data_IF_471505138552
#
_entry.id   IF_471505138552
#
_cell.length_a   1.000
_cell.length_b   1.000
_cell.length_c   1.000
_cell.angle_alpha   90.00
_cell.angle_beta   90.00
_cell.angle_gamma   90.00
#
_symmetry.space_group_name_H-M   'P 1'
#
loop_
_entity.id
_entity.type
_entity.pdbx_description
1 polymer ?
#
# COMPACT_ATOMS: atom_id res chain seq x y z
N UNK A 1 77.74 -52.90 10.92
CA UNK A 1 78.00 -51.51 11.96
C UNK A 1 76.92 -50.62 11.84
N UNK A 2 75.74 -50.48 12.63
CA UNK A 2 76.16 -50.23 14.41
C UNK A 2 75.85 -48.90 14.44
N UNK A 3 75.20 -47.81 14.82
CA UNK A 3 73.71 -48.05 15.35
C UNK A 3 72.95 -46.56 15.39
N UNK A 4 71.76 -46.46 15.68
CA UNK A 4 71.09 -47.00 16.94
C UNK A 4 70.91 -46.06 18.02
N UNK A 5 69.63 -45.44 18.13
CA UNK A 5 69.35 -44.58 19.47
C UNK A 5 70.52 -44.17 20.39
N UNK A 6 70.09 -42.93 21.25
CA UNK A 6 68.39 -42.56 21.95
C UNK A 6 68.62 -41.14 21.98
N UNK A 7 67.11 -40.26 22.51
CA UNK A 7 66.09 -40.69 22.77
C UNK A 7 65.42 -39.37 23.35
N UNK A 8 63.80 -39.00 23.34
CA UNK A 8 62.68 -40.11 23.24
C UNK A 8 61.62 -39.19 22.79
N UNK A 9 60.03 -39.02 23.09
CA UNK A 9 58.78 -38.66 22.05
C UNK A 9 58.27 -37.24 22.73
N UNK A 10 57.20 -36.95 21.44
CA UNK A 10 55.66 -36.52 22.28
C UNK A 10 55.83 -35.46 22.21
N UNK A 11 54.21 -34.33 22.08
CA UNK A 11 52.86 -35.21 21.57
C UNK A 11 52.57 -33.73 20.51
N UNK A 12 51.43 -34.26 20.12
CA UNK A 12 50.38 -33.78 18.80
C UNK A 12 50.90 -32.55 18.49
N UNK A 13 50.92 -31.88 17.56
CA UNK A 13 49.71 -30.61 16.72
C UNK A 13 48.43 -31.69 15.98
N UNK A 14 47.69 -30.53 15.63
CA UNK A 14 46.72 -29.41 15.59
C UNK A 14 45.47 -29.09 15.80
N UNK A 15 45.80 -27.91 16.75
CA UNK A 15 44.62 -26.53 16.70
C UNK A 15 44.75 -25.37 16.19
N UNK A 16 43.73 -25.61 15.35
CA UNK A 16 43.80 -23.88 14.43
C UNK A 16 43.33 -22.68 15.11
N UNK A 17 43.88 -21.80 14.81
CA UNK A 17 43.66 -20.54 15.89
C UNK A 17 42.41 -19.96 15.12
N UNK A 18 41.22 -20.08 15.37
CA UNK A 18 39.95 -19.47 14.98
C UNK A 18 40.01 -18.00 15.72
N UNK A 19 39.45 -17.25 15.05
CA UNK A 19 38.99 -15.64 15.69
C UNK A 19 38.36 -16.01 16.82
N UNK A 20 38.57 -15.02 17.85
CA UNK A 20 37.72 -14.66 18.66
C UNK A 20 36.02 -14.37 18.62
N UNK A 21 35.11 -15.47 18.47
CA UNK A 21 34.08 -14.84 18.34
C UNK A 21 33.45 -14.28 19.80
N UNK A 22 32.25 -13.06 19.18
CA UNK A 22 31.93 -12.73 20.84
C UNK A 22 31.02 -13.37 21.52
N UNK A 23 31.00 -13.09 22.55
CA UNK A 23 30.21 -14.24 23.74
C UNK A 23 28.97 -14.14 23.30
N UNK A 24 27.73 -15.01 23.61
CA UNK A 24 26.42 -15.10 23.82
C UNK A 24 26.36 -13.96 24.51
N UNK A 25 24.85 -13.49 24.36
CA UNK A 25 23.85 -13.05 25.13
C UNK A 25 22.61 -13.81 25.07
N UNK A 26 22.33 -14.88 25.75
CA UNK A 26 20.98 -15.83 25.57
C UNK A 26 20.24 -15.15 26.71
N UNK A 27 19.09 -15.00 26.78
CA UNK A 27 17.77 -14.81 27.60
C UNK A 27 17.07 -13.54 27.44
N UNK A 28 16.66 -13.91 26.05
CA UNK A 28 14.69 -12.94 25.95
C UNK A 28 14.14 -13.57 25.05
N UNK A 29 12.93 -14.76 25.33
CA UNK A 29 12.46 -15.01 24.32
C UNK A 29 11.08 -14.48 23.49
N UNK A 30 11.77 -13.36 23.16
CA UNK A 30 11.05 -12.27 22.15
C UNK A 30 10.91 -12.26 20.75
N UNK A 31 9.87 -12.08 20.02
CA UNK A 31 10.47 -12.37 18.30
C UNK A 31 10.80 -11.45 17.98
N UNK A 32 12.18 -11.86 17.43
CA UNK A 32 12.74 -10.41 16.78
C UNK A 32 11.95 -9.56 16.09
N UNK A 33 12.14 -8.13 16.29
CA UNK A 33 11.43 -6.56 15.82
C UNK A 33 11.39 -7.02 14.40
N UNK A 34 10.33 -7.34 13.99
CA UNK A 34 10.11 -7.43 12.31
C UNK A 34 10.56 -6.08 11.40
N UNK A 35 11.68 -6.30 11.51
CA UNK A 35 12.08 -5.06 10.16
C UNK A 35 11.57 -4.54 9.14
N UNK A 36 9.90 -4.19 9.69
CA UNK A 36 9.42 -4.11 8.38
C UNK A 36 10.14 -2.98 7.42
N UNK A 37 10.43 -3.85 6.55
CA UNK A 37 10.45 -2.86 5.37
C UNK A 37 8.92 -1.80 4.89
N UNK A 38 9.84 -0.60 5.18
CA UNK A 38 8.36 0.62 4.86
C UNK A 38 8.32 0.18 3.00
N UNK A 39 6.56 0.14 3.09
CA UNK A 39 6.34 0.09 1.88
C UNK A 39 7.02 1.07 0.75
N UNK A 40 7.46 2.35 1.18
CA UNK A 40 8.46 2.97 0.58
C UNK A 40 9.83 2.07 0.21
N UNK A 41 10.57 1.67 1.29
CA UNK A 41 11.76 0.59 0.79
C UNK A 41 11.19 -0.32 -0.23
N UNK A 42 10.07 -1.13 -0.53
CA UNK A 42 9.62 -1.96 -1.07
C UNK A 42 9.46 -1.16 -2.57
N UNK A 43 8.27 -0.41 -2.64
CA UNK A 43 8.60 0.76 -3.95
C UNK A 43 10.04 1.61 -4.55
N UNK A 44 10.61 1.61 -3.28
CA UNK A 44 12.41 2.05 -3.80
C UNK A 44 13.13 0.77 -5.14
N UNK A 45 13.09 -0.34 -4.38
CA UNK A 45 13.64 -1.71 -5.31
C UNK A 45 13.30 -1.96 -6.29
N UNK A 46 11.35 -1.68 -6.62
CA UNK A 46 10.68 -2.50 -7.84
C UNK A 46 11.02 -1.80 -9.18
N UNK A 47 11.36 -0.43 -8.94
CA UNK A 47 11.33 0.24 -9.75
C UNK A 47 12.24 1.82 -9.52
N UNK A 48 13.29 1.89 -9.75
CA UNK A 48 14.85 2.75 -9.56
C UNK A 48 14.65 4.29 -10.53
N UNK A 49 13.99 3.91 -11.45
CA UNK A 49 14.75 5.17 -12.58
C UNK A 49 13.05 6.01 -12.85
N UNK A 50 12.31 5.44 -11.76
CA UNK A 50 11.19 6.69 -12.25
C UNK A 50 10.94 7.73 -10.58
N UNK A 51 11.48 8.28 -10.35
CA UNK A 51 11.14 9.34 -9.30
C UNK A 51 10.43 10.17 -9.51
N UNK A 52 9.37 10.50 -9.91
CA UNK A 52 8.24 11.28 -9.88
C UNK A 52 7.68 11.39 -8.31
N UNK A 53 8.25 12.74 -7.63
CA UNK A 53 7.72 13.04 -6.85
C UNK A 53 6.10 14.14 -6.97
N UNK A 54 5.09 13.82 -6.47
CA UNK A 54 4.26 14.75 -6.45
C UNK A 54 3.81 15.41 -5.54
N UNK A 55 3.51 16.94 -5.14
CA UNK A 55 2.52 17.64 -4.04
C UNK A 55 1.22 17.62 -4.13
N UNK A 56 0.31 16.98 -3.83
CA UNK A 56 -1.14 16.56 -3.45
C UNK A 56 -1.47 17.65 -2.23
N UNK A 57 -2.96 18.26 -2.61
CA UNK A 57 -3.94 19.11 -1.72
C UNK A 57 -4.96 18.14 -1.62
N UNK A 58 -5.17 18.02 -0.16
CA UNK A 58 -6.71 17.61 0.26
C UNK A 58 -7.14 17.97 1.31
N UNK A 59 -8.31 18.39 0.93
CA UNK A 59 -9.44 19.07 1.95
C UNK A 59 -10.05 17.68 3.10
N UNK A 60 -9.92 16.49 2.65
CA UNK A 60 -11.10 15.77 3.06
C UNK A 60 -9.87 14.47 4.43
N UNK A 61 -10.33 14.32 5.54
CA UNK A 61 -9.58 13.37 6.11
C UNK A 61 -9.30 12.25 5.37
N UNK A 62 -10.31 11.59 4.95
CA UNK A 62 -10.22 10.27 4.31
C UNK A 62 -9.20 9.74 3.16
N UNK A 63 -8.81 10.99 2.40
CA UNK A 63 -7.73 10.57 1.27
C UNK A 63 -6.92 11.39 2.01
N UNK A 64 -6.47 11.69 3.05
CA UNK A 64 -5.13 11.94 3.97
C UNK A 64 -5.51 10.73 4.49
N UNK A 65 -6.33 10.48 5.23
CA UNK A 65 -5.43 9.40 5.76
C UNK A 65 -5.45 7.37 5.29
N UNK A 66 -6.24 7.46 4.23
CA UNK A 66 -5.77 6.72 3.20
C UNK A 66 -4.58 6.68 2.41
N UNK A 67 -4.02 7.94 2.07
CA UNK A 67 -2.89 7.89 1.39
C UNK A 67 -1.98 7.94 2.36
N UNK A 68 -1.65 7.76 3.49
CA UNK A 68 -0.64 7.69 4.94
C UNK A 68 -0.80 6.24 5.67
N UNK A 69 -1.98 5.69 4.96
CA UNK A 69 -2.47 4.18 5.65
C UNK A 69 -1.96 3.01 4.36
N UNK A 70 -2.85 2.94 3.48
CA UNK A 70 -2.99 2.00 2.14
C UNK A 70 -2.34 2.43 0.75
N UNK A 71 -1.94 3.43 0.69
CA UNK A 71 -1.52 3.72 -0.85
C UNK A 71 -0.51 3.48 -1.25
N UNK A 72 0.76 3.02 -0.07
CA UNK A 72 1.99 2.97 -0.43
C UNK A 72 1.87 1.08 -0.19
N UNK A 73 0.67 0.72 0.23
CA UNK A 73 0.82 -1.30 -0.05
C UNK A 73 0.02 -1.08 -0.95
N UNK A 74 -1.21 -0.65 -1.62
CA UNK A 74 -1.48 -0.86 -2.79
C UNK A 74 -0.69 -0.23 -3.98
N UNK A 75 0.13 0.15 -4.22
CA UNK A 75 1.41 0.61 -5.18
C UNK A 75 2.34 -0.30 -4.87
N UNK A 76 2.54 -0.89 -3.92
CA UNK A 76 3.68 -2.00 -4.27
C UNK A 76 2.75 -3.14 -4.60
N UNK A 77 1.55 -3.25 -4.25
CA UNK A 77 1.15 -4.80 -4.63
C UNK A 77 0.51 -4.63 -6.37
N UNK A 78 0.20 -3.11 -6.75
CA UNK A 78 -0.57 -3.09 -8.24
C UNK A 78 0.72 -3.33 -8.93
N UNK A 79 2.24 -3.07 -8.38
CA UNK A 79 3.29 -2.63 -9.18
C UNK A 79 3.94 -4.66 -9.61
N UNK A 80 3.60 -5.64 -8.68
CA UNK A 80 3.41 -7.20 -8.94
C UNK A 80 2.22 -7.81 -9.13
N UNK A 81 1.08 -7.01 -9.48
CA UNK A 81 0.07 -7.80 -9.79
C UNK A 81 -0.10 -8.67 -11.10
N UNK A 82 -0.10 -9.56 -11.62
CA UNK A 82 -0.23 -10.14 -12.72
C UNK A 82 -1.18 -11.27 -12.79
N UNK A 83 -1.94 -11.61 -14.17
CA UNK A 83 -2.61 -12.65 -14.06
C UNK A 83 -4.17 -12.47 -14.12
N UNK A 84 -5.15 -12.87 -13.53
CA UNK A 84 -5.46 -12.32 -12.51
C UNK A 84 -6.56 -11.29 -11.94
N UNK A 85 -5.29 -11.14 -10.90
CA UNK A 85 -5.15 -10.11 -10.27
C UNK A 85 -5.26 -8.86 -10.76
N UNK A 86 -4.79 -8.59 -11.76
CA UNK A 86 -4.27 -7.57 -12.62
C UNK A 86 -5.80 -7.00 -12.89
N UNK A 87 -6.70 -8.31 -13.69
CA UNK A 87 -7.98 -7.96 -14.34
C UNK A 87 -9.00 -7.49 -13.40
N UNK A 88 -8.90 -8.13 -11.92
CA UNK A 88 -10.09 -7.98 -10.78
C UNK A 88 -9.41 -6.44 -10.74
N UNK A 89 -8.55 -5.84 -10.67
CA UNK A 89 -7.99 -4.03 -9.80
C UNK A 89 -8.13 -3.44 -11.18
N UNK A 90 -7.82 -3.99 -12.60
CA UNK A 90 -8.38 -3.13 -13.27
C UNK A 90 -10.33 -2.87 -13.76
N UNK A 91 -10.84 -4.19 -13.48
CA UNK A 91 -12.36 -4.17 -13.20
C UNK A 91 -12.71 -3.02 -12.14
N UNK A 92 -12.49 -3.25 -11.15
CA UNK A 92 -12.69 -2.13 -10.24
C UNK A 92 -12.29 -1.01 -10.40
N UNK A 93 -10.95 -0.73 -10.77
CA UNK A 93 -10.68 0.89 -10.96
C UNK A 93 -11.69 1.25 -12.35
N UNK A 94 -12.06 0.76 -13.49
CA UNK A 94 -13.41 1.00 -14.29
C UNK A 94 -14.39 1.45 -13.55
N UNK A 95 -15.08 0.84 -13.33
CA UNK A 95 -16.36 0.87 -11.71
C UNK A 95 -16.29 1.81 -11.39
N UNK A 96 -15.14 2.36 -10.58
CA UNK A 96 -14.72 3.07 -9.21
C UNK A 96 -14.72 4.34 -10.22
N UNK A 97 -13.64 4.47 -11.58
CA UNK A 97 -13.72 5.82 -12.63
C UNK A 97 -15.20 6.10 -13.06
N UNK A 98 -16.17 4.87 -13.35
CA UNK A 98 -17.61 5.07 -14.02
C UNK A 98 -18.25 5.83 -12.70
N UNK A 99 -18.12 5.18 -11.56
CA UNK A 99 -19.31 6.08 -10.50
C UNK A 99 -18.47 7.19 -10.48
N UNK A 100 -17.33 7.19 -9.63
CA UNK A 100 -16.82 9.17 -9.79
C UNK A 100 -17.17 9.73 -11.07
N UNK A 101 -17.24 9.53 -12.40
CA UNK A 101 -17.49 10.48 -13.02
C UNK A 101 -19.18 10.85 -13.01
N UNK A 102 -19.67 10.05 -12.56
CA UNK A 102 -21.37 10.56 -12.57
C UNK A 102 -21.45 10.92 -10.96
N UNK A 103 -20.42 10.68 -9.98
CA UNK A 103 -20.84 11.56 -8.38
C UNK A 103 -20.36 12.69 -8.79
N UNK A 104 -19.50 13.57 -9.51
CA UNK A 104 -18.65 14.47 -10.09
C UNK A 104 -19.39 15.35 -10.64
N UNK A 105 -20.49 14.69 -11.90
CA UNK A 105 -21.58 15.52 -12.19
C UNK A 105 -22.49 15.30 -11.69
N UNK A 106 -23.18 14.89 -10.67
CA UNK A 106 -23.96 15.56 -9.59
C UNK A 106 -23.90 16.30 -8.99
N UNK A 107 -22.22 16.50 -8.04
CA UNK A 107 -21.47 17.12 -7.28
C UNK A 107 -21.35 18.57 -8.04
N UNK A 108 -21.31 18.68 -9.29
CA UNK A 108 -21.35 19.80 -10.00
C UNK A 108 -22.41 20.74 -10.40
N UNK A 109 -23.63 20.24 -10.37
CA UNK A 109 -24.61 20.41 -10.49
C UNK A 109 -25.42 21.24 -8.82
N UNK A 110 -24.89 21.07 -7.77
CA UNK A 110 -24.90 21.85 -6.74
C UNK A 110 -24.44 22.88 -6.15
N UNK A 111 -25.24 24.17 -5.37
CA UNK A 111 -24.85 25.60 -5.79
C UNK A 111 -24.30 25.86 -4.14
N UNK A 112 -22.87 25.67 -4.52
CA UNK A 112 -21.33 25.72 -3.04
C UNK A 112 -21.92 27.60 -2.71
N UNK A 113 -21.62 27.86 -1.90
CA UNK A 113 -20.45 28.93 -0.91
C UNK A 113 -19.15 28.27 -0.72
N UNK A 114 -18.61 29.06 -0.74
CA UNK A 114 -17.21 28.92 -0.30
C UNK A 114 -16.67 28.71 1.32
N UNK A 115 -16.02 27.69 1.69
CA UNK A 115 -16.22 27.51 3.03
C UNK A 115 -14.76 27.76 3.55
N UNK A 116 -13.80 28.36 3.21
CA UNK A 116 -12.59 28.98 3.78
C UNK A 116 -11.97 27.57 4.47
N UNK A 117 -11.91 26.45 3.57
CA UNK A 117 -11.34 25.09 4.34
C UNK A 117 -9.70 25.14 3.79
N UNK A 118 -8.55 25.36 4.15
CA UNK A 118 -7.43 25.11 3.97
C UNK A 118 -6.85 23.51 3.94
N UNK A 119 -6.23 23.25 2.37
CA UNK A 119 -5.90 21.82 2.51
C UNK A 119 -4.17 21.22 2.98
N UNK A 120 -4.34 20.63 3.24
CA UNK A 120 -2.98 20.21 3.80
C UNK A 120 -2.24 19.35 2.61
N UNK A 121 -1.22 19.85 2.51
CA UNK A 121 0.25 18.88 1.65
C UNK A 121 0.00 17.80 1.82
N UNK A 122 0.07 16.92 1.09
CA UNK A 122 0.69 15.65 1.01
C UNK A 122 1.42 15.05 -0.20
N UNK A 123 2.98 14.74 -0.05
CA UNK A 123 4.08 14.51 -1.08
C UNK A 123 4.07 12.87 -1.11
N UNK A 124 3.50 12.45 -2.54
CA UNK A 124 3.33 11.12 -2.86
C UNK A 124 4.56 11.05 -4.16
N UNK A 125 4.85 9.72 -3.88
CA UNK A 125 5.90 8.62 -5.46
C UNK A 125 5.31 8.15 -6.26
N UNK A 126 4.77 8.19 -7.58
CA UNK A 126 3.79 7.57 -8.34
C UNK A 126 4.64 6.91 -9.61
N UNK A 127 4.82 5.42 -9.04
CA UNK A 127 5.81 5.28 -10.21
C UNK A 127 4.91 3.59 -10.91
N UNK A 128 4.13 3.97 -10.89
CA UNK A 128 3.46 2.77 -11.39
C UNK A 128 1.71 3.55 -11.74
N UNK A 129 1.39 3.39 -13.21
CA UNK A 129 -0.01 3.63 -13.65
C UNK A 129 -1.17 3.71 -13.40
N UNK A 130 -1.26 2.20 -12.28
CA UNK A 130 -2.38 1.88 -11.56
C UNK A 130 -2.54 3.03 -10.11
N UNK A 131 -1.00 2.96 -9.75
CA UNK A 131 -1.12 3.83 -8.58
C UNK A 131 -1.44 5.42 -9.08
N UNK A 132 -1.16 5.85 -10.58
CA UNK A 132 -1.84 7.22 -10.65
C UNK A 132 -3.28 7.25 -10.90
N UNK A 133 -3.59 5.56 -11.39
CA UNK A 133 -5.15 6.19 -11.08
C UNK A 133 -5.76 6.21 -9.86
N UNK A 134 -4.98 5.25 -8.81
CA UNK A 134 -5.36 5.64 -7.73
C UNK A 134 -5.40 6.75 -6.85
N UNK A 135 -4.29 7.95 -7.18
CA UNK A 135 -4.22 8.94 -6.67
C UNK A 135 -5.32 9.80 -7.64
N UNK A 136 -5.64 9.66 -8.64
CA UNK A 136 -6.92 10.11 -9.44
C UNK A 136 -8.23 10.06 -8.59
N UNK A 137 -8.59 8.69 -8.47
CA UNK A 137 -9.87 8.50 -7.37
C UNK A 137 -9.65 8.90 -5.99
N UNK A 138 -8.51 9.32 -5.27
CA UNK A 138 -8.85 10.22 -4.53
C UNK A 138 -8.39 11.39 -4.61
N UNK A 139 -7.48 12.18 -5.59
CA UNK A 139 -8.39 13.49 -5.97
C UNK A 139 -10.01 13.91 -6.55
N UNK A 140 -10.38 12.81 -6.66
CA UNK A 140 -11.99 13.38 -7.16
C UNK A 140 -12.82 12.71 -5.80
N UNK A 141 -12.28 11.89 -5.37
CA UNK A 141 -13.11 11.94 -4.00
C UNK A 141 -13.06 13.19 -3.49
N UNK A 142 -11.90 13.94 -3.11
CA UNK A 142 -11.54 14.88 -2.32
C UNK A 142 -12.51 16.47 -3.06
N UNK A 143 -12.91 16.68 -4.14
CA UNK A 143 -13.18 17.36 -4.96
C UNK A 143 -14.66 16.96 -4.82
N UNK A 144 -15.43 15.93 -4.66
CA UNK A 144 -16.40 15.52 -4.40
C UNK A 144 -17.27 16.19 -2.71
N UNK A 145 -15.95 15.78 -1.86
CA UNK A 145 -15.86 16.07 -0.26
C UNK A 145 -16.07 17.48 -0.10
N UNK A 146 -15.04 18.71 -0.98
CA UNK A 146 -15.21 19.94 -1.08
C UNK A 146 -16.33 20.62 -1.71
N UNK A 147 -16.94 20.51 -2.79
CA UNK A 147 -17.94 20.61 -3.32
C UNK A 147 -19.69 20.08 -2.32
N UNK A 148 -19.43 18.82 -2.04
CA UNK A 148 -21.18 18.82 -0.96
C UNK A 148 -20.68 19.53 -0.16
N UNK A 149 -19.46 19.92 0.31
CA UNK A 149 -19.23 21.05 1.63
C UNK A 149 -19.54 22.26 1.61
N UNK A 150 -19.41 22.85 0.30
CA UNK A 150 -19.41 23.95 -0.15
C UNK A 150 -21.17 24.04 -0.39
N UNK A 151 -22.00 22.96 -1.07
CA UNK A 151 -23.20 23.00 -1.11
C UNK A 151 -23.92 22.80 0.16
N UNK A 152 -23.39 22.60 1.26
CA UNK A 152 -23.97 22.01 2.51
C UNK A 152 -23.92 23.66 3.44
N UNK A 153 -23.12 24.37 3.26
CA UNK A 153 -22.82 25.83 3.64
C UNK A 153 -23.65 26.64 2.83
N UNK A 154 -23.87 26.18 1.52
CA UNK A 154 -25.00 26.87 0.66
C UNK A 154 -26.68 26.59 0.54
N UNK A 155 -26.79 25.23 1.85
CA UNK A 155 -27.95 24.56 1.73
C UNK A 155 -28.82 23.66 0.50
N UNK A 156 -27.81 23.66 -0.23
CA UNK A 156 -28.56 23.31 -1.69
C UNK A 156 -28.17 21.47 -1.52
N UNK A 157 -27.99 20.77 -0.66
CA UNK A 157 -27.43 19.33 -0.18
C UNK A 157 -27.94 19.44 1.25
N UNK A 158 -28.62 17.93 1.99
CA UNK A 158 -28.67 17.85 2.89
C UNK A 158 -27.85 16.91 3.62
N UNK A 159 -27.76 17.26 4.73
CA UNK A 159 -26.26 16.52 5.67
C UNK A 159 -26.20 14.77 5.41
N UNK A 160 -27.19 14.49 5.29
CA UNK A 160 -27.48 12.72 4.78
C UNK A 160 -27.66 12.53 3.37
N UNK A 161 -27.77 13.33 2.63
CA UNK A 161 -27.44 13.16 1.18
C UNK A 161 -26.04 13.36 0.69
N UNK A 162 -25.73 14.17 1.44
CA UNK A 162 -23.85 14.36 1.17
C UNK A 162 -23.05 13.49 2.07
N UNK A 163 -23.17 12.88 3.21
CA UNK A 163 -22.75 11.64 4.19
C UNK A 163 -23.03 10.05 3.46
N UNK A 164 -24.01 9.61 2.58
CA UNK A 164 -24.43 9.20 1.92
C UNK A 164 -23.83 8.88 0.48
N UNK A 165 -23.41 10.00 -0.51
CA UNK A 165 -22.37 9.96 -1.43
C UNK A 165 -21.18 9.97 -0.79
N UNK A 166 -20.49 10.24 0.13
CA UNK A 166 -19.15 10.25 0.43
C UNK A 166 -19.33 8.79 0.78
N UNK A 167 -20.03 8.18 1.81
CA UNK A 167 -19.74 6.92 2.39
C UNK A 167 -19.70 5.92 1.02
N UNK A 168 -20.40 6.44 0.13
CA UNK A 168 -20.60 4.97 -1.15
C UNK A 168 -19.23 5.31 -2.02
N UNK A 169 -18.70 6.61 -1.83
CA UNK A 169 -17.24 7.11 -2.39
C UNK A 169 -16.23 6.45 -2.34
N UNK A 170 -16.18 6.50 -0.52
CA UNK A 170 -15.06 5.76 -0.04
C UNK A 170 -15.64 4.51 -0.07
N UNK A 171 -16.31 3.57 -0.12
CA UNK A 171 -16.55 2.25 -0.05
C UNK A 171 -16.08 2.00 -1.55
N UNK A 172 -16.15 2.79 -2.32
CA UNK A 172 -15.29 2.30 -3.97
C UNK A 172 -14.13 2.60 -3.84
N UNK A 173 -13.28 3.39 -3.05
CA UNK A 173 -12.03 3.12 -3.01
C UNK A 173 -11.85 2.27 -1.86
N UNK A 174 -12.19 1.69 -1.07
CA UNK A 174 -11.78 0.91 -0.10
C UNK A 174 -11.76 -0.52 -0.72
N UNK A 175 -12.90 -0.78 -1.69
CA UNK A 175 -12.28 -1.66 -2.55
C UNK A 175 -11.04 -2.29 -3.19
N UNK A 176 -10.22 -1.06 -3.49
CA UNK A 176 -8.81 -1.62 -4.35
C UNK A 176 -7.53 -1.58 -3.06
N UNK A 177 -8.03 -1.88 -1.68
CA UNK A 177 -6.88 -1.93 -0.67
C UNK A 177 -7.29 -3.89 -0.41
N UNK A 178 -8.64 -3.86 -0.53
CA UNK A 178 -8.64 -5.40 -0.51
C UNK A 178 -8.64 -6.35 -1.40
N UNK A 179 -8.75 -5.53 -2.26
CA UNK A 179 -7.86 -6.74 -3.87
C UNK A 179 -6.90 -6.57 -3.93
N UNK A 180 -6.24 -5.59 -3.08
CA UNK A 180 -5.03 -5.60 -3.09
C UNK A 180 -4.03 -6.80 -1.99
N UNK A 181 -4.89 -6.99 -1.18
CA UNK A 181 -4.33 -8.28 0.21
C UNK A 181 -4.53 -9.44 -0.86
N UNK A 182 -5.13 -10.49 -1.25
CA UNK A 182 -4.89 -11.83 -1.47
C UNK A 182 -3.39 -11.76 -2.56
N UNK A 183 -2.60 -12.38 -2.74
CA UNK A 183 -1.93 -12.90 -3.93
C UNK A 183 -2.00 -13.45 -5.28
N UNK A 184 -1.03 -13.38 -6.36
CA UNK A 184 -1.83 -13.23 -7.85
C UNK A 184 -2.52 -14.69 -8.02
N UNK A 185 -2.04 -15.72 -7.31
CA UNK A 185 -2.18 -17.39 -7.24
C UNK A 185 -3.47 -17.73 -6.74
N UNK A 186 -4.06 -16.42 -6.13
CA UNK A 186 -5.43 -16.60 -5.72
C UNK A 186 -6.65 -16.10 -6.64
N UNK A 187 -6.20 -15.84 -7.38
CA UNK A 187 -6.81 -14.95 -8.44
C UNK A 187 -7.08 -16.38 -9.96
N UNK A 188 -8.54 -16.71 -10.23
CA UNK A 188 -8.71 -17.29 -11.63
C UNK A 188 -8.12 -16.46 -12.83
N UNK A 189 -8.08 -17.00 -13.71
CA UNK A 189 -7.17 -16.38 -15.24
C UNK A 189 -8.28 -15.10 -15.73
N UNK A 190 -9.49 -15.28 -15.15
CA UNK A 190 -10.52 -14.38 -15.57
C UNK A 190 -10.59 -13.01 -14.26
N UNK A 191 -10.07 -13.41 -13.50
CA UNK A 191 -10.12 -12.12 -12.47
C UNK A 191 -11.17 -12.84 -11.19
N UNK A 192 -11.46 -13.40 -10.74
CA UNK A 192 -12.52 -13.82 -10.37
C UNK A 192 -11.43 -14.29 -8.76
N UNK A 193 -11.66 -13.89 -7.86
CA UNK A 193 -10.94 -14.41 -6.05
C UNK A 193 -11.38 -16.05 -6.00
N UNK A 194 -10.53 -16.97 -5.76
CA UNK A 194 -10.66 -18.02 -5.62
C UNK A 194 -11.29 -18.42 -4.03
N UNK A 195 -12.38 -18.91 -3.37
CA UNK A 195 -12.94 -19.26 -2.12
C UNK A 195 -11.61 -19.60 -1.51
N UNK A 196 -11.88 -19.09 -0.02
CA UNK A 196 -10.68 -19.81 1.00
C UNK A 196 -10.87 -21.32 1.03
N UNK A 197 -9.88 -22.03 1.46
CA UNK A 197 -9.58 -23.64 1.93
C UNK A 197 -10.67 -23.81 2.63
N UNK A 198 -10.84 -23.36 3.93
CA UNK A 198 -11.96 -23.44 5.00
C UNK A 198 -12.90 -23.48 4.89
N UNK A 199 -13.92 -22.60 3.01
CA UNK A 199 -14.92 -22.82 2.53
C UNK A 199 -15.57 -23.98 2.44
N UNK A 200 -15.11 -25.41 1.97
CA UNK A 200 -15.43 -26.57 1.42
C UNK A 200 -15.66 -27.56 2.66
N UNK A 201 -16.74 -26.85 3.38
CA UNK A 201 -17.44 -28.14 4.38
C UNK A 201 -19.04 -28.17 4.45
#
# INVERSE_FOLDING_TARGET
MSGFETEKPEAADPERLIAPSPAAQTGAGGLRPIKRLTSDDRLARIHPETLAKTELLYYSDFARTFVRSDYNFCAAKMTVARGGKLLALEAEFHTAETFFRKALVWANKLHGRSTGLEPERVTLEIKHPMSGRLVRLLTIYDQLFRKTMEALVGRSVMAHDRKSALDAAAARIKQIPILCMPDNDRYTPEGVLLPDHDDTH
#
